data_IF_713290539435
#
_entry.id   IF_713290539435
#
_cell.length_a   1.000
_cell.length_b   1.000
_cell.length_c   1.000
_cell.angle_alpha   90.00
_cell.angle_beta   90.00
_cell.angle_gamma   90.00
#
_symmetry.space_group_name_H-M   'P 1'
#
loop_
_entity.id
_entity.type
_entity.pdbx_description
1 polymer ?
#
# COMPACT_ATOMS: atom_id res chain seq x y z
N UNK A 1 13.09 -19.44 1.65
CA UNK A 1 13.29 -18.14 2.82
C UNK A 1 12.61 -16.60 2.65
N UNK A 2 12.81 -16.05 1.67
CA UNK A 2 12.56 -14.82 1.26
C UNK A 2 10.91 -14.48 1.32
N UNK A 3 10.66 -15.50 1.14
CA UNK A 3 8.84 -15.02 1.06
C UNK A 3 8.71 -15.07 2.57
N UNK A 4 8.90 -16.09 3.59
CA UNK A 4 8.36 -16.45 4.77
C UNK A 4 9.07 -15.29 5.52
N UNK A 5 10.10 -15.39 5.25
CA UNK A 5 10.47 -13.48 6.09
C UNK A 5 9.80 -12.49 6.06
N UNK A 6 9.61 -12.21 4.91
CA UNK A 6 8.89 -10.96 4.13
C UNK A 6 7.04 -10.99 5.13
N UNK A 7 6.57 -12.46 4.74
CA UNK A 7 5.49 -12.84 5.42
C UNK A 7 5.26 -12.71 6.77
N UNK A 8 6.48 -12.99 7.38
CA UNK A 8 7.06 -13.03 9.03
C UNK A 8 6.51 -11.54 9.54
N UNK A 9 7.48 -10.83 8.70
CA UNK A 9 7.38 -9.46 8.96
C UNK A 9 5.92 -8.66 8.76
N UNK A 10 5.38 -9.15 7.74
CA UNK A 10 4.23 -8.26 7.84
C UNK A 10 2.89 -8.89 8.90
N UNK A 11 3.28 -10.40 9.31
CA UNK A 11 2.27 -10.52 9.84
C UNK A 11 2.78 -10.80 11.61
N UNK A 12 3.51 -10.37 12.15
CA UNK A 12 4.06 -10.41 13.20
C UNK A 12 4.96 -9.30 13.74
N UNK A 13 5.09 -8.03 13.13
CA UNK A 13 5.89 -6.66 13.40
C UNK A 13 4.48 -5.63 12.90
N UNK A 14 4.80 -4.74 13.66
CA UNK A 14 4.32 -3.17 13.34
C UNK A 14 5.30 -2.22 12.95
N UNK A 15 6.19 -2.74 12.14
CA UNK A 15 7.51 -1.93 11.16
C UNK A 15 6.53 -2.08 10.39
N UNK A 16 6.97 -0.62 9.57
CA UNK A 16 7.39 -0.36 8.14
C UNK A 16 7.71 -0.74 7.38
N UNK A 17 7.27 -1.43 6.31
CA UNK A 17 8.16 -2.47 4.96
C UNK A 17 7.91 -1.60 3.56
N UNK A 18 9.08 -1.26 3.04
CA UNK A 18 8.90 -1.29 1.70
C UNK A 18 9.59 -2.71 0.97
N UNK A 19 8.48 -3.13 0.57
CA UNK A 19 9.02 -4.41 -0.55
C UNK A 19 9.30 -3.79 -2.38
N UNK A 20 10.11 -3.98 -2.45
CA UNK A 20 10.85 -3.73 -4.26
C UNK A 20 11.02 -5.02 -4.81
N UNK A 21 11.37 -4.88 -5.85
CA UNK A 21 12.25 -6.03 -6.82
C UNK A 21 11.55 -5.68 -8.45
N UNK A 22 12.68 -6.26 -9.16
CA UNK A 22 12.40 -6.30 -10.70
C UNK A 22 11.64 -6.53 -11.17
N UNK A 23 10.52 -6.06 -12.41
CA UNK A 23 9.56 -6.70 -12.82
C UNK A 23 9.66 -8.31 -12.67
N UNK A 24 7.98 -9.19 -12.88
CA UNK A 24 8.08 -10.47 -12.38
C UNK A 24 8.30 -11.18 -11.51
N UNK A 25 9.18 -10.64 -10.60
CA UNK A 25 9.32 -11.23 -8.95
C UNK A 25 8.10 -11.41 -8.05
N UNK A 26 6.75 -11.42 -8.42
CA UNK A 26 6.24 -11.40 -7.77
C UNK A 26 5.29 -10.95 -6.56
N UNK A 27 5.48 -9.89 -6.60
CA UNK A 27 5.32 -8.53 -5.84
C UNK A 27 3.93 -8.38 -5.40
N UNK A 28 3.26 -8.32 -7.27
CA UNK A 28 1.61 -8.55 -6.96
C UNK A 28 0.92 -9.86 -5.78
N UNK A 29 1.85 -10.78 -6.59
CA UNK A 29 1.43 -11.93 -5.80
C UNK A 29 1.65 -12.30 -4.47
N UNK A 30 2.32 -11.53 -3.71
CA UNK A 30 2.48 -11.27 -2.63
C UNK A 30 1.73 -10.71 -1.77
N UNK A 31 1.40 -9.50 -2.34
CA UNK A 31 0.19 -8.19 -1.83
C UNK A 31 -1.29 -9.43 -1.90
N UNK A 32 -1.96 -10.09 -3.12
CA UNK A 32 -2.73 -10.83 -3.06
C UNK A 32 -2.48 -12.13 -1.40
N UNK A 33 -1.39 -12.95 -1.52
CA UNK A 33 -1.65 -13.67 -0.82
C UNK A 33 -2.17 -12.68 0.74
N UNK A 34 -1.24 -11.75 1.03
CA UNK A 34 -1.38 -11.57 2.32
C UNK A 34 -2.74 -11.20 2.58
N UNK A 35 -3.30 -10.10 1.63
CA UNK A 35 -4.75 -9.86 1.78
C UNK A 35 -5.50 -10.93 1.46
N UNK A 36 -5.50 -12.61 1.14
CA UNK A 36 -6.65 -13.51 1.49
C UNK A 36 -6.17 -14.28 2.83
N UNK A 37 -4.94 -14.15 3.43
CA UNK A 37 -4.57 -15.10 4.28
C UNK A 37 -4.32 -14.32 5.71
N UNK A 38 -4.10 -13.10 5.81
CA UNK A 38 -3.59 -12.33 6.88
C UNK A 38 -4.79 -11.74 7.53
N UNK A 39 -6.08 -11.72 8.53
CA UNK A 39 -7.04 -11.70 8.77
C UNK A 39 -6.56 -10.33 9.76
N UNK A 40 -6.37 -9.39 9.03
CA UNK A 40 -5.91 -7.81 9.67
C UNK A 40 -7.20 -6.90 8.82
N UNK A 41 -7.65 -5.60 9.78
CA UNK A 41 -8.28 -4.98 9.16
C UNK A 41 -6.92 -4.18 7.65
N UNK A 42 -8.01 -3.94 6.79
CA UNK A 42 -6.78 -3.89 5.67
C UNK A 42 -7.26 -3.01 4.59
N UNK A 43 -6.55 -1.40 4.67
CA UNK A 43 -6.93 -0.84 3.79
C UNK A 43 -5.90 -0.69 2.18
N UNK A 44 -6.36 -1.46 1.15
CA UNK A 44 -5.38 -1.70 -0.19
C UNK A 44 -5.75 -0.22 -1.00
N UNK A 45 -4.60 0.64 -0.66
CA UNK A 45 -4.61 1.85 -1.99
C UNK A 45 -3.33 1.66 -3.06
N UNK A 46 -3.70 2.59 -3.89
CA UNK A 46 -2.77 2.22 -4.71
C UNK A 46 -2.89 4.14 -4.93
N UNK A 47 -1.61 4.36 -6.25
CA UNK A 47 -1.29 5.69 -6.58
C UNK A 47 -2.37 5.94 -7.80
N UNK A 48 -2.62 5.29 -8.42
CA UNK A 48 -3.53 5.09 -9.75
C UNK A 48 -4.85 4.35 -10.12
N UNK A 49 -5.76 4.42 -10.69
CA UNK A 49 -7.18 3.60 -10.68
C UNK A 49 -6.76 2.22 -11.62
N UNK A 50 -5.85 2.21 -12.33
CA UNK A 50 -5.63 0.86 -12.63
C UNK A 50 -4.77 0.33 -11.58
N UNK A 51 -3.81 0.51 -11.39
CA UNK A 51 -3.20 -0.07 -9.62
C UNK A 51 -3.71 -0.50 -9.06
N UNK A 52 -5.11 0.36 -8.69
CA UNK A 52 -5.75 -0.03 -7.15
C UNK A 52 -7.29 -0.88 -7.70
N UNK A 53 -7.56 -0.85 -8.93
CA UNK A 53 -8.19 -1.91 -9.41
C UNK A 53 -7.17 -3.66 -9.39
N UNK A 54 -5.80 -3.44 -10.01
CA UNK A 54 -5.04 -4.91 -10.04
C UNK A 54 -5.10 -5.40 -8.63
N UNK A 55 -4.83 -4.47 -7.59
CA UNK A 55 -4.38 -4.75 -6.24
C UNK A 55 -5.77 -5.33 -5.63
N UNK A 56 -6.99 -4.96 -6.31
CA UNK A 56 -8.77 -4.99 -5.65
C UNK A 56 -8.70 -3.97 -4.41
N UNK A 57 -8.39 -3.10 -4.66
CA UNK A 57 -8.19 -1.56 -3.79
C UNK A 57 -9.13 -0.74 -4.21
N UNK A 58 -8.12 0.61 -3.77
CA UNK A 58 -9.20 1.77 -4.40
C UNK A 58 -7.89 2.70 -4.45
N UNK A 59 -8.04 3.97 -4.66
CA UNK A 59 -6.73 4.97 -4.66
C UNK A 59 -6.74 5.86 -3.50
N UNK A 60 -5.45 6.21 -3.19
CA UNK A 60 -5.09 6.73 -2.02
C UNK A 60 -6.32 8.17 -1.96
N UNK A 61 -6.41 8.86 -3.07
CA UNK A 61 -7.40 10.21 -3.00
C UNK A 61 -8.71 9.76 -2.68
N UNK A 62 -9.38 8.91 -3.35
CA UNK A 62 -10.35 8.37 -3.04
C UNK A 62 -10.79 7.79 -1.36
N UNK A 63 -9.42 6.70 -1.24
CA UNK A 63 -10.04 6.40 0.51
C UNK A 63 -9.79 7.06 1.24
N UNK A 64 -9.02 8.58 1.43
CA UNK A 64 -8.89 9.36 2.28
C UNK A 64 -9.41 10.78 1.80
N UNK A 65 -10.36 10.74 0.68
CA UNK A 65 -11.04 12.31 0.20
C UNK A 65 -9.91 12.92 -0.17
N UNK A 66 -9.01 13.01 -0.43
CA UNK A 66 -8.30 14.11 -0.98
C UNK A 66 -8.12 14.53 -2.00
N UNK A 67 -8.14 16.02 -2.56
CA UNK A 67 -8.47 16.53 -3.61
C UNK A 67 -6.92 16.36 -4.74
N UNK A 68 -7.30 15.94 -5.76
CA UNK A 68 -6.35 15.75 -6.68
C UNK A 68 -4.68 17.15 -6.99
N UNK A 69 -4.90 17.93 -6.46
CA UNK A 69 -4.24 18.76 -6.51
C UNK A 69 -3.18 19.05 -5.58
N UNK A 70 -2.07 19.27 -5.91
CA UNK A 70 -1.01 19.33 -4.82
C UNK A 70 -1.24 20.05 -3.51
N UNK A 71 -0.93 19.92 -2.71
CA UNK A 71 -0.58 20.19 -1.12
C UNK A 71 0.28 21.63 -1.02
N UNK A 72 0.03 22.46 -1.18
CA UNK A 72 0.77 23.94 -0.94
C UNK A 72 0.76 24.23 0.32
N UNK A 73 2.12 24.05 0.82
CA UNK A 73 2.22 24.26 2.97
C UNK A 73 2.17 25.76 2.68
N UNK A 74 1.15 26.12 3.17
CA UNK A 74 0.91 27.49 4.05
C UNK A 74 2.12 28.14 4.52
N UNK A 75 2.90 29.40 4.21
CA UNK A 75 3.63 30.08 5.02
C UNK A 75 4.01 30.06 6.05
N UNK A 76 4.76 30.07 7.39
CA UNK A 76 4.32 29.93 8.73
C UNK A 76 3.57 31.58 9.04
N UNK A 77 2.30 31.66 9.21
CA UNK A 77 1.67 32.87 9.89
C UNK A 77 0.35 33.14 8.83
N UNK A 78 -0.28 32.05 8.19
CA UNK A 78 -1.81 31.81 8.28
C UNK A 78 -2.49 31.11 8.27
N UNK A 79 -2.19 30.78 9.79
CA UNK A 79 -3.58 30.01 10.61
C UNK A 79 -4.78 30.48 11.70
#
# INVERSE_FOLDING_TARGET
>A
MLFNLAFGMVTQSARNIFLTGKAGTGKTTFLRYIRDKVPKQMAIVAPTGVAAINAGGVTIHSFFQLPLSPFVPEGPGQA
#
